data_IF_587331199957
#
_entry.id   IF_587331199957
#
_cell.length_a   1.000
_cell.length_b   1.000
_cell.length_c   1.000
_cell.angle_alpha   90.00
_cell.angle_beta   90.00
_cell.angle_gamma   90.00
#
_symmetry.space_group_name_H-M   'P 1'
#
loop_
_entity.id
_entity.type
_entity.pdbx_description
1 polymer ?
#
# COMPACT_ATOMS: atom_id res chain seq x y z
N UNK A 1 5.88 6.62 -16.15
CA UNK A 1 6.53 6.49 -15.38
C UNK A 1 7.30 5.05 -15.07
N UNK A 2 7.92 4.96 -14.28
CA UNK A 2 8.61 3.45 -14.17
C UNK A 2 7.30 2.99 -12.68
N UNK A 3 7.33 1.97 -12.63
CA UNK A 3 6.06 1.48 -12.00
C UNK A 3 6.90 0.34 -10.81
N UNK A 4 6.05 0.09 -9.31
CA UNK A 4 6.16 -0.81 -8.28
C UNK A 4 4.81 -1.08 -7.51
N UNK A 5 5.25 -2.67 -7.75
CA UNK A 5 4.73 -3.47 -6.98
C UNK A 5 5.04 -2.83 -5.45
N UNK A 6 4.42 -2.52 -4.22
CA UNK A 6 4.22 -3.07 -2.72
C UNK A 6 3.50 -4.51 -2.46
N UNK A 7 4.41 -4.74 -1.55
CA UNK A 7 3.78 -6.09 -0.74
C UNK A 7 3.64 -5.25 0.53
N UNK A 8 2.71 -5.34 1.46
CA UNK A 8 2.75 -4.97 2.90
C UNK A 8 2.10 -6.52 3.74
N UNK A 9 3.07 -6.12 4.76
CA UNK A 9 2.71 -7.14 5.89
C UNK A 9 2.41 -6.81 6.93
N UNK A 10 1.15 -7.29 7.46
CA UNK A 10 0.52 -7.30 8.86
C UNK A 10 1.60 -7.95 9.79
N UNK A 11 1.47 -6.97 11.29
CA UNK A 11 2.73 -7.57 12.37
C UNK A 11 1.99 -8.73 12.46
N UNK A 12 1.25 -9.13 12.52
CA UNK A 12 0.25 -10.53 12.90
C UNK A 12 -0.97 -11.16 11.97
N UNK A 13 -1.32 -12.25 11.63
CA UNK A 13 -2.24 -12.80 10.79
C UNK A 13 -3.47 -12.36 11.62
N UNK A 14 -3.79 -12.06 12.74
CA UNK A 14 -4.84 -11.90 13.45
C UNK A 14 -4.98 -10.65 13.73
N UNK A 15 -4.67 -9.61 12.74
CA UNK A 15 -4.69 -8.22 12.88
C UNK A 15 -5.74 -7.90 12.19
N UNK A 16 -6.37 -7.94 11.31
CA UNK A 16 -7.46 -7.74 10.77
C UNK A 16 -8.71 -8.16 11.92
N UNK A 17 -9.04 -8.83 12.84
CA UNK A 17 -9.72 -8.92 13.77
C UNK A 17 -9.17 -8.38 15.08
N UNK A 18 -8.29 -8.65 15.46
CA UNK A 18 -7.69 -8.01 16.95
C UNK A 18 -7.18 -6.59 16.80
N UNK A 19 -6.90 -5.82 15.75
CA UNK A 19 -6.13 -4.34 15.96
C UNK A 19 -6.41 -3.49 16.82
N UNK A 20 -5.56 -3.10 18.11
CA UNK A 20 -6.14 -1.86 18.58
C UNK A 20 -6.36 -0.50 18.51
N UNK A 21 -7.15 0.22 19.87
CA UNK A 21 -6.95 1.48 18.68
C UNK A 21 -6.16 2.11 18.19
N UNK A 22 -5.23 2.09 18.53
CA UNK A 22 -4.17 2.85 17.89
C UNK A 22 -3.77 2.31 16.59
N UNK A 23 -3.31 0.93 16.66
CA UNK A 23 -3.12 0.36 15.68
C UNK A 23 -4.24 0.87 14.16
N UNK A 24 -5.37 0.31 15.07
CA UNK A 24 -6.83 1.59 13.93
C UNK A 24 -6.71 2.85 13.13
N UNK A 25 -6.13 3.27 14.07
CA UNK A 25 -5.69 4.84 13.70
C UNK A 25 -5.10 4.70 12.39
N UNK A 26 -3.68 3.83 13.05
CA UNK A 26 -2.41 4.27 12.08
C UNK A 26 -3.06 3.41 10.47
N UNK A 27 -4.30 2.82 10.33
CA UNK A 27 -4.83 2.05 9.12
C UNK A 27 -5.53 3.11 8.74
N UNK A 28 -6.42 3.95 9.40
CA UNK A 28 -7.09 5.10 8.98
C UNK A 28 -6.41 5.97 8.12
N UNK A 29 -4.94 6.32 8.66
CA UNK A 29 -4.06 7.43 8.31
C UNK A 29 -3.36 6.78 6.70
N UNK A 30 -2.94 5.11 6.81
CA UNK A 30 -2.58 4.69 5.76
C UNK A 30 -3.69 4.79 4.55
N UNK A 31 -4.51 4.66 4.99
CA UNK A 31 -6.09 4.32 3.94
C UNK A 31 -6.34 5.83 2.89
N UNK A 32 -6.16 6.86 4.24
CA UNK A 32 -5.86 7.91 3.48
C UNK A 32 -4.68 8.74 2.98
N UNK A 33 -3.56 8.46 3.50
CA UNK A 33 -2.03 7.97 2.44
C UNK A 33 -2.32 7.71 0.99
N UNK A 34 -3.03 6.55 0.70
CA UNK A 34 -3.14 5.96 -0.66
C UNK A 34 -4.13 6.75 -1.12
N UNK A 35 -5.48 7.01 -0.87
CA UNK A 35 -6.35 7.86 -1.45
C UNK A 35 -6.20 9.44 -1.80
N UNK A 36 -4.96 9.92 -1.18
CA UNK A 36 -4.21 10.66 -1.73
C UNK A 36 -3.37 10.61 -2.91
N UNK A 37 -2.53 9.87 -2.77
CA UNK A 37 -1.86 9.04 -3.74
C UNK A 37 -2.64 8.52 -5.38
N UNK A 38 -3.89 8.48 -5.00
CA UNK A 38 -5.05 7.91 -5.94
C UNK A 38 -5.55 9.38 -6.70
N UNK A 39 -5.64 10.01 -5.70
CA UNK A 39 -5.98 11.61 -6.70
C UNK A 39 -4.99 12.27 -7.18
N UNK A 40 -4.05 12.27 -6.55
CA UNK A 40 -2.94 12.45 -7.31
C UNK A 40 -1.94 11.93 -8.52
N UNK A 41 -3.24 10.81 -9.19
CA UNK A 41 -2.68 9.96 -10.06
C UNK A 41 -1.50 9.03 -9.64
N UNK A 42 -0.70 9.27 -8.62
CA UNK A 42 0.27 8.10 -8.51
C UNK A 42 0.11 6.67 -8.17
N UNK A 43 -1.51 6.16 -7.71
CA UNK A 43 -1.45 5.17 -7.27
C UNK A 43 -2.26 4.74 -8.41
N UNK A 44 -2.36 3.57 -8.80
CA UNK A 44 -2.88 2.57 -9.78
C UNK A 44 -3.89 1.70 -9.54
N UNK A 45 -3.98 1.12 -8.04
CA UNK A 45 -4.44 0.01 -7.09
C UNK A 45 -3.67 -0.24 -6.05
N UNK A 46 -5.06 -0.27 -4.78
CA UNK A 46 -4.18 -0.76 -4.36
C UNK A 46 -5.60 -1.90 -3.61
N UNK A 47 -5.30 -2.71 -2.64
CA UNK A 47 -5.75 -3.71 -1.84
C UNK A 47 -5.71 -5.05 -1.62
N UNK A 48 -5.92 -5.81 -0.67
CA UNK A 48 -5.51 -7.26 -0.11
C UNK A 48 -5.38 -8.59 -0.99
N UNK A 49 -4.94 -9.39 -0.25
CA UNK A 49 -4.78 -10.81 -0.63
C UNK A 49 -6.09 -11.40 0.27
N UNK A 50 -6.55 -12.79 -0.09
CA UNK A 50 -8.01 -13.06 0.48
C UNK A 50 -7.96 -14.60 1.01
N UNK A 51 -6.03 -14.54 1.22
CA UNK A 51 -5.35 -15.49 2.11
C UNK A 51 -5.04 -15.15 3.05
N UNK A 52 -4.28 -16.19 4.13
CA UNK A 52 -4.66 -16.08 5.44
C UNK A 52 -3.09 -16.27 5.90
N UNK A 53 -2.58 -15.65 6.17
CA UNK A 53 -2.58 -14.31 6.50
C UNK A 53 -2.74 -13.34 5.40
N UNK A 54 -3.53 -12.01 5.49
CA UNK A 54 -3.87 -11.29 3.80
C UNK A 54 -2.34 -10.53 3.95
N UNK A 55 -2.12 -10.36 2.65
CA UNK A 55 -1.00 -9.39 2.43
C UNK A 55 -1.97 -7.89 1.56
N UNK A 56 -1.28 -7.14 2.05
CA UNK A 56 -1.78 -5.64 1.21
C UNK A 56 -0.71 -5.74 -0.09
N UNK A 57 -1.70 -5.16 -0.84
CA UNK A 57 -1.07 -4.90 -2.63
C UNK A 57 -0.97 -3.52 -3.00
N UNK A 58 -0.17 -2.89 -3.42
CA UNK A 58 -0.20 -1.84 -4.08
C UNK A 58 0.79 -1.57 -5.41
N UNK A 59 -0.09 -0.85 -6.49
CA UNK A 59 0.82 -0.71 -7.41
C UNK A 59 1.21 0.76 -7.88
N UNK A 60 2.01 1.99 -7.93
CA UNK A 60 1.99 2.94 -8.18
C UNK A 60 2.93 3.08 -9.19
N UNK A 61 2.95 4.59 -9.68
CA UNK A 61 4.41 5.19 -10.65
C UNK A 61 5.32 6.24 -9.57
N UNK A 62 6.28 5.61 -10.02
CA UNK A 62 7.28 6.62 -9.05
C UNK A 62 8.61 7.40 -10.31
N UNK A 63 9.40 8.17 -10.10
CA UNK A 63 10.53 8.53 -10.57
C UNK A 63 11.56 7.77 -10.96
N UNK A 64 11.51 7.04 -9.91
CA UNK A 64 12.85 5.65 -9.86
C UNK A 64 12.45 4.98 -8.60
N UNK A 65 13.24 3.81 -8.04
CA UNK A 65 13.21 3.03 -7.37
C UNK A 65 13.55 3.69 -6.09
N UNK A 66 14.36 4.69 -5.88
CA UNK A 66 14.78 5.42 -4.30
C UNK A 66 13.59 6.47 -4.19
N UNK A 67 12.52 7.04 -5.35
CA UNK A 67 11.46 7.83 -5.12
C UNK A 67 10.13 6.41 -4.60
N UNK A 68 10.45 5.37 -5.25
CA UNK A 68 9.45 4.39 -4.78
C UNK A 68 9.50 4.00 -3.51
N UNK A 69 10.95 3.85 -2.95
CA UNK A 69 11.22 3.37 -1.34
C UNK A 69 10.91 4.11 -0.56
N UNK A 70 11.12 6.10 -1.40
CA UNK A 70 10.94 6.84 0.12
C UNK A 70 9.26 6.76 0.15
N UNK A 71 8.59 6.65 -1.28
CA UNK A 71 6.81 7.10 -0.86
C UNK A 71 6.45 5.85 0.07
N UNK A 72 7.14 4.22 -0.09
CA UNK A 72 6.42 3.32 0.96
C UNK A 72 7.14 3.56 2.09
N UNK A 73 8.10 4.07 2.51
CA UNK A 73 8.40 4.65 4.38
C UNK A 73 8.03 5.81 4.66
N UNK A 74 7.40 6.67 4.08
CA UNK A 74 6.48 7.45 4.47
C UNK A 74 5.03 7.45 4.62
N UNK A 75 4.80 5.66 4.16
CA UNK A 75 3.28 5.31 4.31
C UNK A 75 3.39 5.10 5.99
N UNK A 76 1.73 6.03 6.60
CA UNK A 76 1.83 5.78 7.73
C UNK A 76 2.05 4.41 8.71
N UNK A 77 1.44 3.27 7.99
CA UNK A 77 1.24 1.79 8.48
C UNK A 77 3.07 1.06 8.30
N UNK A 78 3.87 1.87 7.39
CA UNK A 78 5.43 1.49 7.75
C UNK A 78 6.34 2.35 8.35
N UNK A 79 5.66 3.76 8.08
CA UNK A 79 6.35 4.25 9.65
C UNK A 79 6.51 4.34 10.57
N UNK A 80 5.27 3.53 10.99
CA UNK A 80 5.01 3.70 12.12
C UNK A 80 5.56 2.11 13.06
N UNK A 81 6.19 1.34 12.15
CA UNK A 81 6.61 0.11 11.97
C UNK A 81 5.17 -0.76 11.90
N UNK A 82 4.10 -0.63 11.98
CA UNK A 82 3.08 -1.45 12.00
C UNK A 82 3.10 -2.75 10.43
N UNK A 83 3.63 -2.13 9.82
CA UNK A 83 3.35 -2.93 8.65
C UNK A 83 4.86 -2.97 8.07
N UNK A 84 5.58 -4.35 7.03
CA UNK A 84 6.67 -4.51 7.15
C UNK A 84 6.03 -4.09 5.20
N UNK A 85 7.10 -3.54 4.76
CA UNK A 85 6.93 -3.16 3.14
C UNK A 85 8.05 -4.25 2.36
N UNK A 86 7.60 -4.31 0.67
CA UNK A 86 8.73 -5.08 -0.04
C UNK A 86 7.96 -4.35 -1.70
N UNK A 87 9.27 -3.35 -1.70
CA UNK A 87 9.21 -2.93 -2.84
C UNK A 87 10.08 -3.46 -4.23
N UNK A 88 9.07 -3.26 -5.27
CA UNK A 88 9.66 -4.31 -6.67
C UNK A 88 9.12 -3.35 -7.76
N UNK A 89 10.28 -3.10 -8.75
CA UNK A 89 9.91 -2.88 -10.12
C UNK A 89 8.81 -3.98 -10.49
N UNK A 90 7.58 -3.26 -11.22
CA UNK A 90 6.78 -4.24 -11.81
C UNK A 90 6.35 -3.31 -13.62
N UNK A 91 5.86 -4.32 -14.27
CA UNK A 91 5.49 -3.31 -15.68
C UNK A 91 4.02 -3.97 -15.49
N UNK A 92 2.83 -2.79 -15.85
CA UNK A 92 1.37 -2.79 -15.65
C UNK A 92 1.36 -3.08 -17.17
N UNK A 93 1.00 -4.22 -17.76
CA UNK A 93 0.74 -4.18 -19.51
C UNK A 93 -0.46 -3.83 -19.57
N UNK A 94 -1.70 -4.55 -18.69
CA UNK A 94 -2.67 -3.59 -19.17
C UNK A 94 -3.29 -3.10 -18.01
N UNK A 95 -4.26 -1.80 -18.00
CA UNK A 95 -5.12 -1.30 -17.16
C UNK A 95 -6.83 -1.28 -17.04
N UNK A 96 -7.76 -1.79 -16.30
CA UNK A 96 -8.81 -1.34 -16.68
C UNK A 96 -9.46 0.04 -16.37
N UNK A 97 -11.01 -0.09 -16.72
CA UNK A 97 -11.41 1.55 -16.45
C UNK A 97 -11.48 1.33 -14.76
N UNK A 98 -11.35 2.54 -14.63
CA UNK A 98 -11.41 2.94 -12.88
C UNK A 98 -12.75 2.05 -12.38
N UNK A 99 -13.13 1.69 -11.43
CA UNK A 99 -14.61 2.08 -10.46
C UNK A 99 -14.22 2.91 -9.61
N UNK A 100 -14.87 3.84 -9.95
CA UNK A 100 -15.47 5.21 -8.92
C UNK A 100 -16.42 3.78 -7.56
N UNK A 101 -15.75 3.77 -6.72
CA UNK A 101 -15.93 3.40 -5.20
C UNK A 101 -17.76 3.45 -5.24
#
# INVERSE_FOLDING_TARGET
MPQFLVLYSPPRPTFATDATEAEQDTIAAHFGYLERARDAGTLILAGRTLDEPPLGIGIFEAPSENAARAFVEADPAVRNRLFTADVRPCCVALRGRGSVG
#
